data_IF_151679135093
#
_entry.id   IF_151679135093
#
_cell.length_a   1.000
_cell.length_b   1.000
_cell.length_c   1.000
_cell.angle_alpha   90.00
_cell.angle_beta   90.00
_cell.angle_gamma   90.00
#
_symmetry.space_group_name_H-M   'P 1'
#
loop_
_entity.id
_entity.type
_entity.pdbx_description
1 polymer ?
#
# COMPACT_ATOMS: atom_id res chain seq x y z
N UNK A 1 12.56 -6.82 11.03
CA UNK A 1 11.48 -7.67 11.92
C UNK A 1 9.60 -7.65 11.50
N UNK A 2 9.08 -8.42 11.30
CA UNK A 2 7.68 -8.00 10.66
C UNK A 2 6.88 -7.98 11.53
N UNK A 3 6.10 -7.19 12.16
CA UNK A 3 4.91 -6.74 13.02
C UNK A 3 3.63 -6.83 12.48
N UNK A 4 3.00 -7.62 12.57
CA UNK A 4 1.79 -8.61 11.96
C UNK A 4 0.55 -8.21 13.16
N UNK A 5 -0.21 -7.63 13.02
CA UNK A 5 -1.18 -7.10 13.99
C UNK A 5 -2.28 -7.64 13.47
N UNK A 6 -3.03 -8.29 13.83
CA UNK A 6 -4.51 -8.35 14.11
C UNK A 6 -5.30 -7.67 14.70
N UNK A 7 -7.06 -7.87 14.26
CA UNK A 7 -7.96 -7.38 15.11
C UNK A 7 -8.69 -8.33 15.36
N UNK A 8 -9.67 -8.63 17.06
CA UNK A 8 -10.60 -9.80 16.94
C UNK A 8 -12.01 -9.47 16.36
N UNK A 9 -12.61 -10.73 16.25
CA UNK A 9 -13.62 -11.07 15.87
C UNK A 9 -15.11 -10.39 16.68
N UNK A 10 -15.65 -9.73 16.17
CA UNK A 10 -17.45 -9.62 16.90
C UNK A 10 -18.11 -9.13 15.71
N UNK A 11 -18.76 -9.81 15.74
CA UNK A 11 -20.46 -10.23 14.67
C UNK A 11 -21.06 -8.89 14.34
N UNK A 12 -21.27 -8.43 13.57
CA UNK A 12 -21.72 -6.99 13.03
C UNK A 12 -21.06 -7.09 11.31
N UNK A 13 -21.60 -7.44 10.49
CA UNK A 13 -21.71 -7.73 9.30
C UNK A 13 -22.54 -6.37 8.66
N UNK A 14 -21.60 -5.17 8.37
CA UNK A 14 -22.33 -4.15 7.86
C UNK A 14 -21.92 -4.62 6.23
N UNK A 15 -23.23 -5.32 5.90
CA UNK A 15 -23.57 -5.49 4.73
C UNK A 15 -23.47 -4.52 3.70
N UNK A 16 -22.10 -4.66 2.64
CA UNK A 16 -21.97 -3.68 1.37
C UNK A 16 -21.18 -2.99 1.90
N UNK A 17 -20.51 -2.51 3.10
CA UNK A 17 -19.43 -1.54 3.05
C UNK A 17 -18.03 -2.40 2.39
N UNK A 18 -17.56 -1.00 1.30
CA UNK A 18 -16.31 -1.11 1.20
C UNK A 18 -15.06 -1.23 2.06
N UNK A 19 -14.75 -2.16 2.10
CA UNK A 19 -13.57 -2.53 3.30
C UNK A 19 -11.99 -2.86 2.89
N UNK A 20 -10.74 -2.57 3.62
CA UNK A 20 -9.64 -3.58 3.56
C UNK A 20 -9.75 -4.19 4.53
N UNK A 21 -8.97 -5.75 3.86
CA UNK A 21 -9.55 -7.07 4.91
C UNK A 21 -7.64 -6.96 5.48
N UNK A 22 -6.66 -6.64 4.29
CA UNK A 22 -5.47 -6.89 4.54
C UNK A 22 -4.27 -5.58 3.85
N UNK A 23 -3.35 -5.05 4.34
CA UNK A 23 -2.43 -4.02 4.00
C UNK A 23 -1.27 -5.21 4.11
N UNK A 24 -0.23 -4.43 3.25
CA UNK A 24 1.07 -4.79 3.03
C UNK A 24 1.79 -4.01 2.30
N UNK A 25 2.90 -3.87 3.09
CA UNK A 25 4.15 -2.74 2.33
C UNK A 25 5.30 -3.19 2.40
N UNK A 26 5.75 -3.10 1.20
CA UNK A 26 7.24 -2.96 1.12
C UNK A 26 8.35 -1.99 1.09
N UNK A 27 9.23 -2.16 1.42
CA UNK A 27 10.35 -0.73 1.33
C UNK A 27 9.90 0.68 0.53
N UNK A 28 8.26 1.07 1.69
CA UNK A 28 7.67 2.11 1.34
C UNK A 28 7.81 2.65 2.60
N UNK A 29 8.11 3.57 2.50
CA UNK A 29 8.47 5.09 3.58
C UNK A 29 9.72 4.45 4.58
N UNK A 30 8.69 4.46 6.04
CA UNK A 30 9.84 4.26 7.06
C UNK A 30 9.68 2.17 7.06
N UNK A 31 8.67 1.87 6.80
CA UNK A 31 8.37 1.14 6.71
C UNK A 31 9.44 -0.65 5.71
N UNK A 32 9.73 -1.15 6.17
CA UNK A 32 10.72 -2.13 5.52
C UNK A 32 9.42 -3.52 5.12
N UNK A 33 8.88 -3.71 5.68
CA UNK A 33 8.11 -4.78 5.49
C UNK A 33 6.63 -4.63 6.59
N UNK A 34 5.41 -4.30 6.28
CA UNK A 34 4.38 -4.40 7.44
C UNK A 34 3.35 -5.11 6.90
N UNK A 35 2.51 -5.85 7.29
CA UNK A 35 1.39 -6.69 7.34
C UNK A 35 0.04 -6.29 8.41
N UNK A 36 -0.56 -5.62 7.33
CA UNK A 36 -2.18 -5.11 8.75
C UNK A 36 -3.21 -6.43 8.16
N UNK A 37 -4.30 -6.74 9.56
CA UNK A 37 -4.92 -7.64 9.04
C UNK A 37 -6.11 -7.31 10.11
N UNK A 38 -6.98 -6.88 9.12
CA UNK A 38 -8.43 -6.29 9.79
C UNK A 38 -9.75 -6.90 9.29
N UNK A 39 -10.58 -6.32 10.13
CA UNK A 39 -11.92 -6.79 9.52
C UNK A 39 -12.60 -5.32 9.43
N UNK A 40 -14.49 -5.42 8.85
CA UNK A 40 -14.94 -4.46 8.44
C UNK A 40 -15.65 -3.50 9.45
N UNK A 41 -14.67 -3.36 10.20
CA UNK A 41 -14.83 -1.93 11.43
C UNK A 41 -13.75 -1.08 11.53
N UNK A 42 -13.95 -0.27 11.61
CA UNK A 42 -12.95 1.50 11.56
C UNK A 42 -12.07 1.27 12.29
N UNK A 43 -10.94 1.44 11.70
CA UNK A 43 -9.30 1.35 12.54
C UNK A 43 -8.91 2.59 13.30
N UNK A 44 -8.15 2.69 14.05
CA UNK A 44 -7.74 4.02 14.67
C UNK A 44 -6.34 3.31 14.91
N UNK A 45 -5.59 4.40 14.13
CA UNK A 45 -4.40 4.60 14.33
C UNK A 45 -3.34 5.28 15.12
N UNK A 46 -3.12 4.76 16.58
CA UNK A 46 -2.43 5.17 17.42
C UNK A 46 -0.92 5.20 17.50
N UNK A 47 -0.64 5.93 18.18
CA UNK A 47 1.14 6.02 19.29
C UNK A 47 1.85 7.69 18.48
N UNK A 48 3.32 7.49 18.92
CA UNK A 48 3.72 8.74 18.86
C UNK A 48 4.07 9.65 17.31
N UNK A 49 4.18 10.66 17.39
CA UNK A 49 4.08 11.57 16.37
C UNK A 49 5.52 10.96 15.54
N UNK A 50 5.74 10.68 13.91
CA UNK A 50 6.66 10.38 13.65
C UNK A 50 6.62 8.49 13.43
N UNK A 51 5.45 8.13 14.26
CA UNK A 51 5.98 6.57 13.88
C UNK A 51 4.98 5.79 13.28
N UNK A 52 4.69 6.83 11.54
CA UNK A 52 4.57 6.09 10.25
C UNK A 52 3.12 6.02 10.09
N UNK A 53 1.96 6.54 11.24
CA UNK A 53 0.28 6.51 11.13
C UNK A 53 -0.09 6.92 9.24
N UNK A 54 0.71 8.63 9.11
CA UNK A 54 0.09 9.52 8.07
C UNK A 54 0.89 8.37 7.06
N UNK A 55 2.00 7.29 7.44
CA UNK A 55 2.68 6.70 5.88
C UNK A 55 1.68 5.87 5.98
N UNK A 56 1.11 5.17 6.16
CA UNK A 56 -0.30 3.99 6.37
C UNK A 56 -1.55 4.70 5.54
N UNK A 57 -1.93 5.44 5.95
CA UNK A 57 -2.93 6.04 5.00
C UNK A 57 -2.39 6.35 3.52
N UNK A 58 -1.22 7.39 3.62
CA UNK A 58 -0.57 7.48 2.24
C UNK A 58 -0.65 6.16 1.33
N UNK A 59 -0.66 5.08 1.89
CA UNK A 59 -0.16 4.00 1.23
C UNK A 59 -1.39 3.66 0.81
N UNK A 60 -2.25 3.89 1.18
CA UNK A 60 -3.85 3.55 0.38
C UNK A 60 -3.92 4.38 -0.15
N UNK A 61 -4.08 5.88 -0.17
CA UNK A 61 -3.80 6.85 -1.51
C UNK A 61 -3.49 6.49 -2.80
N UNK A 62 -2.04 5.76 -2.70
CA UNK A 62 -1.47 5.10 -4.09
C UNK A 62 -2.67 3.49 -4.42
N UNK A 63 -3.56 3.15 -3.93
CA UNK A 63 -4.49 2.25 -4.39
C UNK A 63 -5.30 2.86 -5.50
N UNK A 64 -5.66 3.84 -5.28
CA UNK A 64 -6.32 4.94 -6.42
C UNK A 64 -5.20 5.81 -7.44
N UNK A 65 -6.49 6.21 -8.61
CA UNK A 65 -5.59 7.35 -9.22
C UNK A 65 -4.86 8.10 -8.66
N UNK A 66 -4.06 9.02 -9.66
CA UNK A 66 -3.31 10.15 -8.72
C UNK A 66 -1.87 9.83 -7.92
N UNK A 67 -1.12 10.78 -7.32
CA UNK A 67 0.37 10.11 -6.84
C UNK A 67 0.21 10.49 -5.20
N UNK A 68 -1.11 9.79 -4.96
CA UNK A 68 -0.93 9.59 -3.34
C UNK A 68 -1.34 11.03 -2.85
N UNK A 69 -1.64 11.03 -1.37
CA UNK A 69 -1.76 12.43 -0.80
C UNK A 69 -0.74 13.17 -0.59
N UNK A 70 0.31 12.94 -0.45
CA UNK A 70 1.35 13.93 -0.67
C UNK A 70 1.71 14.76 -2.05
N UNK A 71 1.39 14.00 -2.91
CA UNK A 71 1.97 14.31 -4.52
C UNK A 71 3.38 14.03 -4.60
N UNK A 72 4.36 13.46 -4.18
CA UNK A 72 5.32 13.31 -4.01
C UNK A 72 5.87 12.61 -5.31
N UNK A 73 6.99 12.58 -6.18
CA UNK A 73 7.58 11.55 -6.68
C UNK A 73 7.41 9.96 -6.70
N UNK A 74 7.37 9.56 -7.49
CA UNK A 74 7.61 7.87 -7.42
C UNK A 74 8.59 7.28 -6.55
N UNK A 75 9.53 7.88 -7.03
CA UNK A 75 11.45 7.59 -6.56
C UNK A 75 11.22 7.89 -4.93
N UNK A 76 10.59 8.91 -4.94
CA UNK A 76 10.76 9.44 -3.10
C UNK A 76 9.87 8.65 -2.32
N UNK A 77 9.15 7.65 -2.61
CA UNK A 77 8.51 7.09 -1.81
C UNK A 77 8.80 5.83 -1.18
N UNK A 78 9.87 5.81 -2.00
CA UNK A 78 10.74 4.08 -1.11
C UNK A 78 11.06 4.47 0.11
N UNK A 79 11.67 3.39 1.00
CA UNK A 79 12.15 3.59 2.00
C UNK A 79 13.61 4.21 1.78
N UNK A 80 13.65 5.30 2.43
CA UNK A 80 15.53 5.88 2.41
C UNK A 80 16.21 5.18 3.62
N UNK A 81 16.58 4.32 2.77
CA UNK A 81 17.71 3.14 3.81
C UNK A 81 19.14 4.01 2.77
N UNK A 82 19.67 5.14 3.75
CA UNK A 82 21.13 5.78 3.27
C UNK A 82 22.21 4.81 3.67
N UNK A 83 22.17 3.85 3.42
CA UNK A 83 23.12 2.61 3.85
C UNK A 83 24.04 2.51 2.41
N UNK A 84 25.12 2.77 1.81
CA UNK A 84 25.47 2.62 0.58
C UNK A 84 24.85 2.88 -0.68
N UNK A 85 24.62 4.05 -0.89
CA UNK A 85 24.12 4.89 -2.26
C UNK A 85 23.32 3.82 -3.00
N UNK A 86 22.87 2.79 -2.41
CA UNK A 86 21.62 1.70 -3.52
C UNK A 86 20.21 2.56 -3.32
N UNK A 87 19.73 3.88 -3.49
CA UNK A 87 18.82 4.52 -3.33
C UNK A 87 17.39 4.58 -4.14
N UNK A 88 17.74 2.70 -5.06
CA UNK A 88 17.35 2.68 -5.84
C UNK A 88 16.50 1.40 -6.15
N UNK A 89 15.29 0.87 -4.56
CA UNK A 89 15.20 -0.10 -4.51
C UNK A 89 13.39 -0.09 -4.50
N UNK A 90 12.75 -0.55 -5.80
CA UNK A 90 11.67 -0.64 -5.92
C UNK A 90 10.78 -0.88 -4.24
N UNK A 91 9.00 -0.30 -4.43
CA UNK A 91 8.74 -0.16 -3.18
C UNK A 91 7.01 -0.68 -3.87
N UNK A 92 6.40 -1.29 -2.76
CA UNK A 92 4.81 -1.89 -2.75
C UNK A 92 4.22 -1.69 -2.02
N UNK A 93 2.79 -0.97 -2.29
CA UNK A 93 1.94 -1.48 -1.38
C UNK A 93 0.98 -2.42 -1.99
N UNK A 94 0.38 -3.43 -1.48
CA UNK A 94 -0.92 -4.23 -1.63
C UNK A 94 -1.98 -3.95 -0.51
N UNK A 95 -2.89 -4.34 -1.24
CA UNK A 95 -4.14 -4.55 -0.26
C UNK A 95 -5.34 -5.40 -0.86
N UNK A 96 -5.76 -6.65 -0.33
CA UNK A 96 -7.23 -7.30 -0.06
C UNK A 96 -8.22 -6.54 -0.08
N UNK A 97 -9.59 -6.03 -0.67
CA UNK A 97 -10.25 -5.03 -0.81
C UNK A 97 -11.83 -6.27 -0.65
N UNK A 98 -12.99 -5.89 0.38
CA UNK A 98 -13.66 -6.35 0.17
C UNK A 98 -14.94 -5.43 0.02
N UNK A 99 -16.20 -5.84 -1.24
CA UNK A 99 -17.11 -5.31 -1.12
C UNK A 99 -18.27 -6.17 -1.49
N UNK A 100 -19.67 -6.36 -1.09
CA UNK A 100 -20.71 -7.38 -1.48
C UNK A 100 -20.06 -8.49 -1.22
N UNK A 101 -19.52 -8.93 -0.35
CA UNK A 101 -18.88 -10.30 -0.26
C UNK A 101 -17.55 -11.05 -1.91
N UNK A 102 -17.93 -9.76 -2.41
CA UNK A 102 -16.35 -10.04 -3.22
C UNK A 102 -15.57 -9.76 -2.53
N UNK A 103 -13.98 -10.20 -3.16
CA UNK A 103 -12.74 -9.83 -2.82
C UNK A 103 -11.61 -9.80 -3.92
N UNK A 104 -11.52 -8.63 -3.69
CA UNK A 104 -10.32 -8.44 -4.60
C UNK A 104 -8.71 -8.04 -4.13
N UNK A 105 -8.00 -8.38 -4.98
CA UNK A 105 -6.32 -8.21 -4.51
C UNK A 105 -5.93 -6.60 -5.82
N UNK A 106 -5.53 -5.60 -5.21
CA UNK A 106 -5.25 -4.78 -5.41
C UNK A 106 -3.57 -4.82 -5.13
N UNK A 107 -2.76 -4.01 -6.15
CA UNK A 107 -1.32 -3.52 -5.36
C UNK A 107 -0.68 -2.57 -6.54
N UNK A 108 0.18 -1.86 -6.18
CA UNK A 108 0.81 -0.83 -6.91
C UNK A 108 2.15 -0.71 -6.46
N UNK A 109 3.10 -0.05 -7.10
CA UNK A 109 4.43 0.11 -6.44
C UNK A 109 5.45 0.03 -7.97
N UNK A 110 6.45 1.02 -7.52
CA UNK A 110 7.20 0.83 -8.60
C UNK A 110 8.26 0.27 -8.43
N UNK A 111 8.38 -0.13 -9.96
CA UNK A 111 9.62 -1.26 -10.09
C UNK A 111 11.08 -0.57 -10.71
N UNK A 112 11.71 -1.14 -10.32
CA UNK A 112 13.29 -0.43 -10.54
C UNK A 112 14.44 -1.80 -11.66
N UNK A 113 13.55 -2.73 -11.89
CA UNK A 113 13.97 -3.83 -12.79
C UNK A 113 14.16 -3.13 -14.49
N UNK A 114 13.76 -1.84 -14.50
CA UNK A 114 13.97 -1.52 -15.52
C UNK A 114 15.32 -0.56 -16.06
N UNK A 115 15.91 -1.41 -17.25
CA UNK A 115 17.54 -0.74 -17.76
C UNK A 115 17.69 1.22 -17.90
N UNK A 116 16.80 1.63 -17.29
CA UNK A 116 16.50 2.93 -17.65
C UNK A 116 16.60 3.66 -16.61
N UNK A 117 17.67 4.23 -15.62
CA UNK A 117 17.48 4.76 -14.29
C UNK A 117 16.61 5.53 -14.52
N UNK A 118 16.19 6.53 -15.23
CA UNK A 118 15.32 8.12 -15.47
C UNK A 118 13.90 7.57 -15.83
N UNK A 119 13.44 6.50 -16.07
CA UNK A 119 12.18 5.84 -16.18
C UNK A 119 11.41 5.34 -14.62
N UNK A 120 10.66 6.25 -13.78
CA UNK A 120 9.75 5.88 -13.16
C UNK A 120 9.14 5.22 -13.29
N UNK A 121 8.47 3.67 -13.10
CA UNK A 121 7.34 3.29 -14.49
C UNK A 121 6.53 2.61 -12.84
N UNK A 122 5.04 3.09 -12.60
CA UNK A 122 4.40 2.77 -11.31
C UNK A 122 3.75 1.54 -12.17
N UNK A 123 3.95 0.25 -11.53
CA UNK A 123 3.34 -1.12 -12.37
C UNK A 123 1.97 -1.27 -10.87
N UNK A 124 0.96 -1.65 -11.68
CA UNK A 124 -0.34 -1.37 -10.57
C UNK A 124 -0.73 -3.32 -11.25
N UNK A 125 -1.43 -3.86 -10.18
CA UNK A 125 -2.20 -5.24 -10.29
C UNK A 125 -3.24 -5.33 -9.63
N UNK A 126 -4.06 -5.99 -10.33
CA UNK A 126 -5.78 -6.59 -10.07
C UNK A 126 -5.75 -7.70 -10.39
N UNK A 127 -5.43 -8.57 -9.02
CA UNK A 127 -6.24 -10.34 -9.24
C UNK A 127 -4.74 -10.63 -9.49
N UNK A 128 -3.52 -10.24 -9.23
CA UNK A 128 -2.40 -10.66 -9.42
C UNK A 128 -1.51 -10.34 -11.50
N UNK A 129 -2.89 -9.95 -12.23
CA UNK A 129 -2.69 -9.23 -13.45
C UNK A 129 -2.16 -7.64 -13.33
N UNK A 130 -0.75 -7.53 -14.04
CA UNK A 130 -0.52 -6.75 -14.26
C UNK A 130 -1.85 -5.33 -15.03
N UNK A 131 -1.81 -3.98 -14.82
CA UNK A 131 -2.33 -3.31 -15.36
C UNK A 131 -1.73 -2.35 -15.54
N UNK A 132 -1.65 -1.65 -17.29
CA UNK A 132 -1.02 -0.40 -17.21
C UNK A 132 -1.31 0.93 -17.39
N UNK A 133 -2.67 0.72 -17.25
CA UNK A 133 -3.20 2.31 -17.38
C UNK A 133 -3.44 2.61 -15.69
N UNK A 134 -3.94 3.75 -15.05
CA UNK A 134 -3.54 3.99 -13.97
C UNK A 134 -5.37 4.29 -13.98
N UNK A 135 -6.32 4.44 -15.77
CA UNK A 135 -7.75 4.47 -15.90
C UNK A 135 -8.51 3.40 -15.34
N UNK A 136 -8.25 2.35 -15.33
CA UNK A 136 -8.27 0.99 -14.59
C UNK A 136 -8.67 0.82 -13.34
N UNK A 137 -8.59 1.55 -12.55
CA UNK A 137 -8.58 1.73 -10.98
C UNK A 137 -9.87 2.49 -10.83
N UNK A 138 -10.82 2.79 -11.89
CA UNK A 138 -11.82 3.90 -11.37
C UNK A 138 -12.98 2.70 -12.21
#
# INVERSE_FOLDING_TARGET
MAETVTFGSHEGTVNGALSIKRLKLTSYRCYEFARLEVDDRPVVLTGPNGAGKTNLLEAISYLVPGRGLRGAKLSDVGRNVSVLGENRRGWAVAAQISHDGKIVDIGTGLDTGYSDPNRERRIIKIDGKIRMRQSELG
#
